data_IF_068669385054
#
_entry.id   IF_068669385054
#
_cell.length_a   1.000
_cell.length_b   1.000
_cell.length_c   1.000
_cell.angle_alpha   90.00
_cell.angle_beta   90.00
_cell.angle_gamma   90.00
#
_symmetry.space_group_name_H-M   'P 1'
#
loop_
_entity.id
_entity.type
_entity.pdbx_description
1 polymer ?
#
# COMPACT_ATOMS: atom_id res chain seq x y z
N UNK A 1 28.75 -26.00 3.79
CA UNK A 1 27.36 -25.84 3.40
C UNK A 1 26.51 -25.16 3.86
N UNK A 2 25.59 -23.68 3.40
CA UNK A 2 24.98 -23.00 3.70
C UNK A 2 23.40 -23.28 4.11
N UNK A 3 23.24 -23.53 4.77
CA UNK A 3 21.55 -24.21 4.89
C UNK A 3 20.79 -22.54 5.25
N UNK A 4 20.37 -21.18 4.45
CA UNK A 4 19.49 -20.59 4.35
C UNK A 4 18.11 -21.58 4.44
N UNK A 5 17.13 -21.23 4.55
CA UNK A 5 16.16 -19.87 4.51
C UNK A 5 15.09 -20.17 5.84
N UNK A 6 14.97 -18.58 6.57
CA UNK A 6 13.47 -18.36 7.79
C UNK A 6 12.73 -18.67 6.90
N UNK A 7 12.02 -19.86 7.36
CA UNK A 7 10.24 -19.67 6.61
C UNK A 7 9.52 -18.13 7.58
N UNK A 8 9.36 -17.23 6.76
CA UNK A 8 8.19 -16.15 7.27
C UNK A 8 7.07 -16.77 6.63
N UNK A 9 6.07 -16.50 7.40
CA UNK A 9 4.60 -16.24 7.59
C UNK A 9 3.98 -16.06 8.58
N UNK A 10 3.94 -15.35 9.45
CA UNK A 10 3.10 -13.99 10.00
C UNK A 10 2.07 -13.82 8.92
N UNK A 11 0.91 -13.86 9.30
CA UNK A 11 -0.26 -12.97 10.01
C UNK A 11 -1.40 -13.02 9.23
N UNK A 12 -2.45 -13.77 10.28
CA UNK A 12 -3.96 -13.71 10.58
C UNK A 12 -4.26 -12.28 9.97
N UNK A 13 -5.06 -12.28 8.99
CA UNK A 13 -6.10 -10.68 8.64
C UNK A 13 -7.83 -11.35 8.10
N UNK A 14 -8.22 -12.12 9.14
CA UNK A 14 -9.96 -11.90 9.07
C UNK A 14 -10.67 -11.14 8.15
N UNK A 15 -11.15 -11.81 7.15
CA UNK A 15 -11.47 -10.67 5.98
C UNK A 15 -13.48 -10.80 6.71
N UNK A 16 -13.40 -8.86 7.03
CA UNK A 16 -14.78 -8.61 7.71
C UNK A 16 -15.26 -8.18 6.24
N UNK A 17 -16.69 -8.64 5.98
CA UNK A 17 -17.97 -8.21 5.33
C UNK A 17 -18.35 -7.08 6.07
N UNK A 18 -18.41 -6.29 5.12
CA UNK A 18 -19.11 -4.77 5.30
C UNK A 18 -19.11 -4.04 3.89
N UNK A 19 -20.28 -4.17 3.79
CA UNK A 19 -21.39 -2.75 3.18
C UNK A 19 -20.70 -1.89 2.13
N UNK A 20 -20.78 -2.21 0.39
CA UNK A 20 -20.97 -1.08 -0.31
C UNK A 20 -20.13 0.32 -0.02
N UNK A 21 -18.87 0.29 0.19
CA UNK A 21 -18.19 1.45 -0.49
C UNK A 21 -18.12 1.39 -2.21
N UNK A 22 -17.87 1.93 -3.21
CA UNK A 22 -17.41 1.55 -4.45
C UNK A 22 -15.70 1.24 -4.61
N UNK A 23 -15.85 -0.23 -4.18
CA UNK A 23 -14.25 -0.85 -3.59
C UNK A 23 -13.26 -0.53 -4.69
N UNK A 24 -12.14 0.72 -4.84
CA UNK A 24 -11.65 0.87 -5.97
C UNK A 24 -10.73 0.06 -6.50
N UNK A 25 -11.26 -0.95 -7.27
CA UNK A 25 -10.74 -1.96 -7.32
C UNK A 25 -9.68 -2.78 -6.53
N UNK A 26 -10.29 -3.50 -5.54
CA UNK A 26 -9.65 -4.32 -4.21
C UNK A 26 -8.42 -4.62 -4.68
N UNK A 27 -7.49 -4.99 -5.89
CA UNK A 27 -6.36 -5.32 -6.67
C UNK A 27 -5.26 -3.67 -6.16
N UNK A 28 -6.04 -2.69 -7.03
CA UNK A 28 -5.10 -1.54 -6.94
C UNK A 28 -5.34 -1.19 -5.30
N UNK A 29 -5.78 -1.19 -4.65
CA UNK A 29 -5.42 -0.96 -3.05
C UNK A 29 -4.35 -1.76 -2.17
N UNK A 30 -4.89 -3.17 -2.60
CA UNK A 30 -3.84 -3.99 -2.38
C UNK A 30 -2.50 -4.28 -2.78
N UNK A 31 -2.18 -3.36 -3.78
CA UNK A 31 -1.18 -3.47 -4.66
C UNK A 31 -0.44 -1.94 -3.99
N UNK A 32 -1.28 -1.00 -3.70
CA UNK A 32 -0.72 0.21 -3.43
C UNK A 32 -0.31 0.17 -1.91
N UNK A 33 -0.35 -0.91 -0.98
CA UNK A 33 0.07 -0.90 0.21
C UNK A 33 1.32 -1.52 -0.22
N UNK A 34 1.11 -2.61 -0.86
CA UNK A 34 3.08 -3.19 -1.36
C UNK A 34 3.76 -2.74 -1.88
N UNK A 35 3.53 -1.75 -2.48
CA UNK A 35 4.56 -0.46 -2.75
C UNK A 35 5.20 0.45 -1.45
N UNK A 36 3.69 0.34 -0.52
CA UNK A 36 4.28 1.63 0.51
C UNK A 36 5.22 0.84 1.25
N UNK A 37 4.55 -0.76 1.51
CA UNK A 37 5.77 -1.52 1.75
C UNK A 37 6.71 -1.83 0.99
N UNK A 38 7.11 -1.50 0.62
CA UNK A 38 8.42 -2.11 -0.81
C UNK A 38 9.93 -1.70 -0.32
N UNK A 39 11.00 -1.62 -0.15
CA UNK A 39 12.10 -1.82 0.38
C UNK A 39 12.87 -0.78 -0.60
N UNK A 40 12.33 -0.66 -1.79
CA UNK A 40 12.91 -0.44 -3.21
C UNK A 40 13.09 0.71 -2.64
N UNK A 41 12.27 1.37 -1.74
CA UNK A 41 11.66 2.78 -2.00
C UNK A 41 12.43 3.87 -0.79
N UNK A 42 12.71 3.11 0.78
CA UNK A 42 13.60 3.76 1.36
C UNK A 42 15.04 3.26 0.58
N UNK A 43 15.72 2.68 -0.06
CA UNK A 43 16.63 1.93 -0.55
C UNK A 43 17.25 3.27 -1.43
N UNK A 44 15.95 4.20 -2.27
CA UNK A 44 16.38 4.58 -3.47
C UNK A 44 16.04 5.92 -2.69
N UNK A 45 15.73 6.00 -1.38
CA UNK A 45 15.92 7.45 -0.90
C UNK A 45 14.18 7.97 -0.72
N UNK A 46 13.16 7.81 -1.10
CA UNK A 46 11.95 7.86 -1.37
C UNK A 46 11.63 7.66 -0.11
N UNK A 47 10.14 8.68 0.62
CA UNK A 47 9.32 7.77 1.24
C UNK A 47 8.22 6.80 0.50
N UNK A 48 8.18 5.97 1.88
CA UNK A 48 6.66 4.79 1.44
C UNK A 48 5.62 5.34 0.18
N UNK A 49 5.00 6.44 1.10
CA UNK A 49 4.26 7.09 0.33
C UNK A 49 4.62 7.60 -1.04
N UNK A 50 5.72 8.74 -1.06
CA UNK A 50 6.37 9.21 -2.51
C UNK A 50 6.78 7.61 -3.76
N UNK A 51 7.15 6.69 -3.08
CA UNK A 51 7.37 5.28 -4.19
C UNK A 51 6.54 4.94 -4.37
N UNK A 52 5.37 4.77 -3.90
CA UNK A 52 4.23 4.14 -4.27
C UNK A 52 2.78 4.96 -4.68
N UNK A 53 3.27 6.57 -4.19
CA UNK A 53 2.71 7.10 -5.54
C UNK A 53 3.21 7.41 -6.70
N UNK A 54 4.54 7.85 -7.35
CA UNK A 54 5.62 7.75 -8.37
C UNK A 54 5.36 6.07 -9.02
N UNK A 55 4.82 4.68 -8.56
CA UNK A 55 5.05 4.04 -9.09
C UNK A 55 2.99 3.57 -9.40
N UNK A 56 2.37 3.87 -9.14
CA UNK A 56 0.67 3.75 -9.20
C UNK A 56 0.61 5.18 -10.44
N UNK A 57 1.35 6.45 -9.98
CA UNK A 57 1.25 7.31 -11.23
C UNK A 57 1.88 6.88 -12.91
N UNK A 58 2.44 6.11 -12.79
CA UNK A 58 3.17 5.51 -13.94
C UNK A 58 2.02 5.14 -14.84
N UNK A 59 0.86 3.76 -14.38
CA UNK A 59 -0.04 3.38 -14.63
C UNK A 59 -1.60 4.15 -14.53
N UNK A 60 -1.74 5.07 -13.37
CA UNK A 60 -3.12 5.85 -13.94
C UNK A 60 -3.01 7.32 -13.49
N UNK A 61 -4.17 8.17 -13.36
CA UNK A 61 -4.17 9.64 -12.90
C UNK A 61 -3.65 9.94 -11.53
N UNK A 62 -3.34 11.27 -11.77
CA UNK A 62 -2.84 12.10 -10.33
C UNK A 62 -3.86 11.35 -9.38
N UNK A 63 -5.03 11.83 -9.47
CA UNK A 63 -6.27 11.94 -8.32
C UNK A 63 -6.80 10.32 -8.16
N UNK A 64 -6.43 9.30 -9.30
CA UNK A 64 -6.87 7.85 -9.06
C UNK A 64 -5.64 7.05 -8.25
N UNK A 65 -4.23 7.43 -8.24
CA UNK A 65 -3.73 7.33 -7.14
C UNK A 65 -3.34 7.63 -6.20
N UNK A 66 -3.75 8.80 -5.63
CA UNK A 66 -4.34 9.39 -4.51
C UNK A 66 -5.23 9.01 -3.69
N UNK A 67 -6.40 8.42 -4.54
CA UNK A 67 -7.83 7.97 -3.84
C UNK A 67 -7.42 6.58 -3.54
N UNK A 68 -6.67 5.83 -4.55
CA UNK A 68 -6.42 4.87 -4.48
C UNK A 68 -5.32 4.46 -3.01
N UNK A 69 -4.36 5.05 -2.76
CA UNK A 69 -3.59 5.57 -1.70
C UNK A 69 -4.15 5.70 -0.50
N UNK A 70 -4.68 6.72 -0.01
CA UNK A 70 -6.12 7.09 0.25
C UNK A 70 -6.60 5.65 1.55
N UNK A 71 -7.54 5.02 0.32
CA UNK A 71 -8.06 4.08 0.54
C UNK A 71 -7.42 2.94 1.08
N UNK A 72 -6.41 2.74 0.87
CA UNK A 72 -5.43 1.57 0.67
C UNK A 72 -4.70 1.78 2.22
N UNK A 73 -4.46 3.21 2.40
CA UNK A 73 -4.07 3.15 3.92
C UNK A 73 -5.58 3.16 4.70
N UNK A 74 -6.38 3.46 4.58
CA UNK A 74 -7.59 2.91 5.77
C UNK A 74 -8.20 1.48 5.86
N UNK A 75 -8.41 1.09 4.49
CA UNK A 75 -8.91 -0.35 4.40
C UNK A 75 -7.89 -1.78 4.71
N UNK A 76 -6.44 -1.29 4.59
CA UNK A 76 -5.22 -2.47 3.94
C UNK A 76 -4.19 -2.04 4.74
N UNK A 77 -3.64 -1.27 4.95
CA UNK A 77 -2.66 -0.87 5.79
C UNK A 77 -2.56 0.31 6.84
N UNK A 78 -3.58 0.60 7.57
CA UNK A 78 -3.25 1.49 8.56
C UNK A 78 -2.56 1.84 9.20
N UNK A 79 -1.23 0.82 8.85
CA UNK A 79 -0.07 1.67 9.60
C UNK A 79 0.68 2.51 8.40
N UNK A 80 0.17 2.59 7.43
CA UNK A 80 0.62 3.35 6.39
C UNK A 80 -0.10 5.05 6.28
N UNK A 81 -0.88 5.15 7.31
CA UNK A 81 -1.78 6.23 7.26
C UNK A 81 -1.00 7.49 7.93
N UNK A 82 -0.08 7.43 8.63
CA UNK A 82 1.10 8.55 8.62
C UNK A 82 1.86 8.99 7.59
N UNK A 83 2.11 7.79 6.56
CA UNK A 83 3.04 8.48 5.87
C UNK A 83 2.82 9.01 4.75
N UNK A 84 1.27 8.69 4.54
CA UNK A 84 0.71 9.81 3.80
C UNK A 84 0.93 11.13 3.94
N UNK A 85 0.71 12.12 3.02
CA UNK A 85 0.21 13.33 3.18
C UNK A 85 -0.84 13.41 4.16
N UNK A 86 -0.83 14.77 4.54
CA UNK A 86 -1.92 14.99 5.65
C UNK A 86 -3.41 15.44 4.46
N UNK A 87 -3.69 16.00 3.35
CA UNK A 87 -4.60 16.27 2.67
C UNK A 87 -4.93 15.06 2.02
N UNK A 88 -3.97 13.86 2.34
CA UNK A 88 -4.52 12.33 1.66
C UNK A 88 -5.60 11.38 2.75
N UNK A 89 -5.22 11.89 3.91
CA UNK A 89 -5.73 11.28 5.32
C UNK A 89 -7.26 11.36 5.08
#
# INVERSE_FOLDING_TARGET
>A
MIATITAAGLACLVGLVGSGIARANPGQEQEACQLMDDPAGPQSGYTPAEYAFMMLRAKMSAQGARDIMSQAAQDYCPNHIVDLPASWR
#
